data_IF_956838351465
#
_entry.id   IF_956838351465
#
_cell.length_a   1.000
_cell.length_b   1.000
_cell.length_c   1.000
_cell.angle_alpha   90.00
_cell.angle_beta   90.00
_cell.angle_gamma   90.00
#
_symmetry.space_group_name_H-M   'P 1'
#
loop_
_entity.id
_entity.type
_entity.pdbx_description
1 polymer ?
#
# COMPACT_ATOMS: atom_id res chain seq x y z
N UNK A 1 -24.43 10.68 -46.08
CA UNK A 1 -24.15 11.48 -44.90
C UNK A 1 -23.92 12.52 -45.14
N UNK A 2 -24.67 13.86 -44.15
CA UNK A 2 -24.27 15.26 -44.13
C UNK A 2 -23.79 15.39 -43.14
N UNK A 3 -23.76 16.93 -42.71
CA UNK A 3 -22.44 17.60 -41.73
C UNK A 3 -23.83 17.20 -40.42
N UNK A 4 -24.90 17.54 -40.34
CA UNK A 4 -26.12 17.93 -39.05
C UNK A 4 -26.31 16.72 -38.75
N UNK A 5 -26.41 15.38 -39.61
CA UNK A 5 -26.45 14.08 -39.17
C UNK A 5 -25.64 13.57 -38.77
N UNK A 6 -24.62 13.60 -39.16
CA UNK A 6 -23.00 13.32 -38.81
C UNK A 6 -22.47 13.75 -37.52
N UNK A 7 -22.64 15.40 -37.01
CA UNK A 7 -22.59 15.40 -35.81
C UNK A 7 -23.44 14.82 -34.71
N UNK A 8 -24.83 14.47 -35.10
CA UNK A 8 -26.09 14.11 -34.39
C UNK A 8 -25.88 12.79 -34.07
N UNK A 9 -25.17 11.85 -34.79
CA UNK A 9 -24.63 10.57 -34.23
C UNK A 9 -23.45 10.58 -33.83
N UNK A 10 -22.65 11.45 -33.96
CA UNK A 10 -21.33 11.58 -32.62
C UNK A 10 -21.85 12.60 -31.57
N UNK A 11 -22.92 12.78 -31.28
CA UNK A 11 -22.96 13.72 -30.01
C UNK A 11 -22.30 15.11 -29.97
N UNK A 12 -21.87 15.72 -31.21
CA UNK A 12 -21.03 16.78 -31.68
C UNK A 12 -21.69 17.81 -31.69
N UNK A 13 -21.48 19.37 -30.92
CA UNK A 13 -22.24 20.51 -31.13
C UNK A 13 -21.51 21.09 -32.40
N UNK A 14 -21.99 21.17 -33.81
CA UNK A 14 -22.30 21.85 -35.02
C UNK A 14 -21.17 22.68 -34.88
N UNK A 15 -21.12 23.93 -33.73
CA UNK A 15 -20.27 25.16 -33.78
C UNK A 15 -19.08 25.14 -32.85
N UNK A 16 -19.15 23.66 -32.55
CA UNK A 16 -17.69 23.51 -31.99
C UNK A 16 -17.23 22.33 -32.07
N UNK A 17 -17.00 22.03 -33.24
CA UNK A 17 -16.23 21.12 -34.29
C UNK A 17 -15.28 21.19 -34.65
N UNK A 18 -14.04 20.11 -33.98
CA UNK A 18 -13.02 19.92 -34.16
C UNK A 18 -12.69 18.45 -34.39
N UNK A 19 -11.11 18.47 -35.17
CA UNK A 19 -10.61 16.67 -35.05
C UNK A 19 -10.51 16.41 -33.27
N UNK A 20 -10.04 17.09 -32.40
CA UNK A 20 -10.13 16.01 -31.05
C UNK A 20 -11.10 15.57 -30.79
N UNK A 21 -12.08 16.61 -30.88
CA UNK A 21 -13.79 16.23 -30.32
C UNK A 21 -14.11 14.93 -31.32
N UNK A 22 -14.25 15.42 -32.89
CA UNK A 22 -14.72 14.17 -33.62
C UNK A 22 -13.91 12.90 -33.29
N UNK A 23 -12.42 12.65 -33.07
CA UNK A 23 -11.79 12.10 -32.53
C UNK A 23 -12.45 10.59 -31.53
N UNK A 24 -12.43 11.85 -29.91
CA UNK A 24 -12.99 11.26 -29.02
C UNK A 24 -14.25 10.85 -29.14
N UNK A 25 -15.25 11.28 -29.91
CA UNK A 25 -16.52 10.91 -29.47
C UNK A 25 -16.68 9.58 -30.48
N UNK A 26 -15.63 9.39 -31.71
CA UNK A 26 -15.81 8.47 -32.33
C UNK A 26 -15.52 7.30 -31.55
N UNK A 27 -14.37 7.61 -30.75
CA UNK A 27 -13.54 6.19 -30.64
C UNK A 27 -14.96 5.59 -28.72
N UNK A 28 -15.74 6.67 -28.07
CA UNK A 28 -16.46 6.13 -27.30
C UNK A 28 -17.59 5.85 -27.63
N UNK A 29 -18.16 6.07 -28.92
CA UNK A 29 -19.54 5.36 -29.54
C UNK A 29 -18.91 4.55 -30.24
N UNK A 30 -17.73 3.96 -30.71
CA UNK A 30 -17.36 2.92 -31.34
C UNK A 30 -16.95 1.71 -30.26
N UNK A 31 -16.61 2.50 -29.36
CA UNK A 31 -16.72 1.21 -27.76
C UNK A 31 -18.18 0.59 -27.60
N UNK A 32 -19.26 2.19 -27.44
CA UNK A 32 -20.11 1.41 -27.26
C UNK A 32 -21.16 0.59 -27.66
N UNK A 33 -20.89 0.50 -29.00
CA UNK A 33 -21.46 -0.52 -30.36
C UNK A 33 -20.60 -0.98 -31.03
N UNK A 34 -19.44 -1.83 -30.50
CA UNK A 34 -18.71 -2.55 -30.90
C UNK A 34 -18.99 -4.39 -30.93
N UNK A 35 -19.53 -4.49 -31.41
CA UNK A 35 -19.99 -6.35 -32.00
C UNK A 35 -19.09 -6.87 -31.22
N UNK A 36 -18.26 -6.97 -31.06
CA UNK A 36 -17.55 -7.82 -29.80
C UNK A 36 -18.16 -8.12 -28.16
N UNK A 37 -18.59 -7.60 -27.84
CA UNK A 37 -19.18 -6.83 -26.54
C UNK A 37 -20.54 -6.20 -26.62
N UNK A 38 -21.09 -5.17 -27.57
CA UNK A 38 -22.32 -4.83 -27.52
C UNK A 38 -23.57 -5.80 -27.62
N UNK A 39 -24.21 -6.14 -26.44
CA UNK A 39 -25.48 -6.87 -26.76
C UNK A 39 -26.52 -6.53 -27.38
N UNK A 40 -26.72 -4.92 -27.91
CA UNK A 40 -27.75 -4.72 -28.87
C UNK A 40 -27.73 -5.18 -30.08
N UNK A 41 -28.86 -5.91 -30.76
CA UNK A 41 -28.96 -6.08 -32.07
C UNK A 41 -29.05 -5.32 -33.11
N UNK A 42 -28.63 -4.15 -33.05
CA UNK A 42 -28.21 -3.01 -34.52
C UNK A 42 -26.77 -2.47 -33.61
N UNK A 43 -26.29 -3.58 -32.73
CA UNK A 43 -24.70 -2.99 -32.21
C UNK A 43 -23.73 -2.74 -34.11
N UNK A 44 -24.03 -3.71 -34.75
CA UNK A 44 -23.38 -3.47 -36.09
C UNK A 44 -23.61 -2.62 -37.05
N UNK A 45 -24.53 -2.01 -37.02
CA UNK A 45 -25.19 -1.28 -38.18
C UNK A 45 -25.18 0.54 -37.38
N UNK A 46 -25.29 0.67 -35.59
CA UNK A 46 -24.95 1.66 -35.16
C UNK A 46 -23.28 1.57 -35.44
N UNK A 47 -22.62 1.24 -35.09
CA UNK A 47 -20.96 0.55 -35.35
C UNK A 47 -20.47 1.50 -36.81
N UNK A 48 -21.26 0.99 -37.84
CA UNK A 48 -21.15 1.15 -39.09
C UNK A 48 -21.47 2.67 -39.58
N UNK A 49 -22.47 2.92 -38.78
CA UNK A 49 -23.02 4.60 -38.94
C UNK A 49 -22.43 5.63 -38.28
N UNK A 50 -21.23 5.51 -37.09
CA UNK A 50 -20.51 5.63 -36.29
C UNK A 50 -19.34 6.27 -37.15
N UNK A 51 -19.41 5.16 -37.64
CA UNK A 51 -17.89 5.21 -38.46
C UNK A 51 -18.01 5.90 -39.76
N UNK A 52 -18.75 5.69 -40.69
CA UNK A 52 -19.46 6.58 -41.58
C UNK A 52 -19.43 7.93 -41.17
N UNK A 53 -20.11 9.10 -40.17
CA UNK A 53 -20.30 9.81 -39.33
C UNK A 53 -19.00 10.25 -39.22
N UNK A 54 -17.88 9.40 -38.65
CA UNK A 54 -16.65 10.07 -38.40
C UNK A 54 -15.50 10.02 -39.47
N UNK A 55 -15.96 9.29 -40.67
CA UNK A 55 -15.11 9.28 -41.94
C UNK A 55 -15.96 11.10 -42.54
N UNK A 56 -16.73 10.98 -43.05
CA UNK A 56 -17.62 12.29 -43.36
C UNK A 56 -16.96 13.51 -42.67
N UNK A 57 -16.91 13.84 -41.16
CA UNK A 57 -16.47 14.88 -40.88
C UNK A 57 -15.20 15.22 -40.93
N UNK A 58 -14.47 13.87 -40.83
CA UNK A 58 -12.84 14.23 -40.81
C UNK A 58 -12.26 14.47 -42.47
N UNK A 59 -13.11 14.02 -43.52
CA UNK A 59 -13.09 14.73 -44.77
C UNK A 59 -13.50 15.85 -45.49
N UNK A 60 -14.80 15.92 -44.88
CA UNK A 60 -15.45 17.26 -45.37
C UNK A 60 -15.05 18.12 -44.03
N UNK A 61 -14.68 18.23 -43.12
CA UNK A 61 -14.64 19.24 -42.21
C UNK A 61 -13.39 19.83 -41.72
N UNK A 62 -12.17 18.81 -41.71
CA UNK A 62 -11.32 18.78 -41.53
C UNK A 62 -10.12 18.44 -42.57
N UNK A 63 -10.60 18.52 -43.77
CA UNK A 63 -9.71 18.10 -44.99
C UNK A 63 -8.88 17.63 -45.21
N UNK A 64 -9.02 16.70 -44.19
CA UNK A 64 -7.52 15.43 -44.17
C UNK A 64 -8.21 14.84 -45.31
N UNK A 65 -6.95 13.78 -45.60
CA UNK A 65 -6.76 13.04 -46.66
C UNK A 65 -6.73 11.60 -46.11
N UNK A 66 -8.41 11.32 -45.71
CA UNK A 66 -8.55 9.97 -45.21
C UNK A 66 -8.30 8.89 -45.64
N UNK A 67 -7.33 8.07 -45.40
CA UNK A 67 -6.58 7.05 -45.85
C UNK A 67 -7.64 6.16 -45.40
N UNK A 68 -7.86 5.18 -45.61
CA UNK A 68 -8.63 4.35 -45.94
C UNK A 68 -7.95 3.04 -44.73
N UNK A 69 -7.97 3.03 -43.75
CA UNK A 69 -7.66 1.88 -43.00
C UNK A 69 -8.42 0.88 -42.89
N UNK A 70 -9.04 -0.19 -43.13
CA UNK A 70 -9.51 -1.27 -42.91
C UNK A 70 -10.19 -1.39 -41.93
N UNK A 71 -10.99 -0.29 -40.53
CA UNK A 71 -10.94 -0.76 -39.00
C UNK A 71 -12.22 -1.70 -38.68
N UNK A 72 -12.52 -2.36 -39.91
CA UNK A 72 -13.55 -3.79 -39.91
C UNK A 72 -13.05 -4.52 -38.86
N UNK A 73 -11.59 -4.69 -38.93
CA UNK A 73 -11.10 -5.80 -38.61
C UNK A 73 -9.98 -5.45 -37.36
N UNK A 74 -10.12 -3.99 -37.04
CA UNK A 74 -9.63 -3.53 -35.70
C UNK A 74 -10.54 -4.74 -34.54
N UNK A 75 -9.46 -5.01 -33.39
CA UNK A 75 -10.10 -6.47 -32.19
C UNK A 75 -10.33 -4.65 -31.69
N UNK A 76 -11.48 -5.52 -30.32
CA UNK A 76 -11.87 -4.41 -29.55
C UNK A 76 -10.76 -3.70 -28.54
N UNK A 77 -9.59 -4.76 -28.39
CA UNK A 77 -8.43 -3.89 -27.48
C UNK A 77 -8.04 -2.65 -28.19
N UNK A 78 -8.08 -2.91 -29.17
CA UNK A 78 -6.80 -1.87 -30.21
C UNK A 78 -8.27 -0.41 -29.94
N UNK A 79 -9.60 -0.49 -30.12
CA UNK A 79 -10.43 0.71 -29.59
C UNK A 79 -10.22 0.59 -28.00
N UNK A 80 -9.95 0.17 -26.95
CA UNK A 80 -9.77 0.54 -26.04
C UNK A 80 -8.60 1.20 -25.83
N UNK A 81 -7.41 0.95 -26.55
CA UNK A 81 -6.25 1.35 -26.24
C UNK A 81 -6.04 2.88 -27.03
N UNK A 82 -6.99 3.10 -28.20
CA UNK A 82 -6.98 4.13 -28.66
C UNK A 82 -7.94 5.31 -27.69
N UNK A 83 -9.10 4.46 -26.92
CA UNK A 83 -9.44 5.42 -26.49
C UNK A 83 -9.00 6.24 -25.08
N UNK A 84 -8.20 5.35 -24.70
CA UNK A 84 -7.37 5.90 -23.36
C UNK A 84 -6.30 6.67 -23.62
N UNK A 85 -5.59 6.57 -24.87
CA UNK A 85 -4.89 7.16 -25.50
C UNK A 85 -4.99 8.60 -25.56
N UNK A 86 -6.08 8.94 -26.11
CA UNK A 86 -6.76 10.14 -26.21
C UNK A 86 -7.30 10.62 -25.14
N UNK A 87 -7.87 10.22 -24.11
CA UNK A 87 -8.02 10.74 -22.57
C UNK A 87 -7.02 11.26 -21.69
N UNK A 88 -5.98 10.12 -21.96
CA UNK A 88 -4.66 10.70 -21.00
C UNK A 88 -3.71 11.23 -22.11
N UNK A 89 -3.72 11.79 -23.33
CA UNK A 89 -3.10 12.42 -24.22
C UNK A 89 -2.56 13.70 -23.27
N UNK A 90 -1.30 13.89 -23.08
CA UNK A 90 -0.44 14.73 -22.13
C UNK A 90 -0.80 15.15 -20.98
N UNK A 91 -1.23 13.56 -20.43
CA UNK A 91 -1.25 13.54 -19.32
C UNK A 91 -0.31 12.70 -18.48
N UNK A 92 0.48 13.38 -17.48
CA UNK A 92 1.61 12.76 -16.99
C UNK A 92 1.59 11.01 -16.27
N UNK A 93 2.55 9.96 -16.34
CA UNK A 93 2.63 8.32 -16.38
C UNK A 93 1.19 8.45 -17.44
N UNK A 94 0.86 8.59 -18.87
CA UNK A 94 0.54 8.62 -19.41
C UNK A 94 0.39 6.74 -19.98
N UNK A 95 1.38 6.17 -20.27
CA UNK A 95 1.50 4.83 -20.42
C UNK A 95 1.55 3.94 -19.63
N UNK A 96 1.60 4.12 -18.36
CA UNK A 96 1.46 3.66 -17.02
C UNK A 96 -0.49 3.75 -16.97
N UNK A 97 -1.21 4.21 -16.96
CA UNK A 97 -2.60 4.76 -16.93
C UNK A 97 -2.97 3.99 -18.18
N UNK A 98 -2.78 3.71 -19.10
CA UNK A 98 -2.95 3.10 -20.40
C UNK A 98 -2.95 1.87 -19.98
N UNK A 99 -1.99 1.18 -19.65
CA UNK A 99 -1.47 0.05 -19.34
C UNK A 99 -2.37 -0.50 -18.08
N UNK A 100 -2.44 -0.03 -17.19
CA UNK A 100 -3.43 -0.38 -16.43
C UNK A 100 -5.19 -0.93 -17.04
N UNK A 101 -5.49 0.80 -17.43
CA UNK A 101 -7.28 0.59 -17.69
C UNK A 101 -7.30 -0.50 -18.89
N UNK A 102 -6.12 -0.56 -19.97
CA UNK A 102 -6.59 -1.52 -20.75
C UNK A 102 -6.21 -3.09 -19.74
N UNK A 103 -5.49 -3.65 -19.52
CA UNK A 103 -5.28 -4.85 -18.88
C UNK A 103 -6.47 -4.85 -18.30
N UNK A 104 -7.04 -3.76 -17.58
CA UNK A 104 -8.20 -4.22 -16.50
C UNK A 104 -9.53 -4.46 -17.26
N UNK A 105 -9.77 -3.88 -18.95
CA UNK A 105 -11.07 -3.72 -19.73
C UNK A 105 -11.09 -5.05 -20.67
N UNK A 106 -9.62 -5.21 -20.67
CA UNK A 106 -9.44 -6.42 -21.83
C UNK A 106 -9.09 -7.68 -21.63
N UNK A 107 -8.76 -7.89 -20.12
CA UNK A 107 -8.32 -9.31 -19.72
C UNK A 107 -10.26 -10.07 -18.70
N UNK A 108 -9.45 -11.46 -18.08
CA UNK A 108 -10.43 -12.20 -17.67
C UNK A 108 -10.60 -11.78 -16.51
N UNK A 109 -11.34 -11.94 -15.91
CA UNK A 109 -11.73 -12.51 -14.34
C UNK A 109 -10.70 -12.58 -13.23
N UNK A 110 -9.95 -13.26 -13.17
CA UNK A 110 -8.81 -13.87 -12.76
C UNK A 110 -7.53 -13.23 -12.96
N UNK A 111 -6.74 -12.63 -14.14
CA UNK A 111 -5.97 -11.49 -14.55
C UNK A 111 -6.24 -10.14 -13.97
N UNK A 112 -7.78 -10.03 -14.50
CA UNK A 112 -7.94 -8.69 -13.11
C UNK A 112 -7.76 -8.49 -12.04
N UNK A 113 -8.15 -9.73 -10.93
CA UNK A 113 -7.73 -9.82 -9.78
C UNK A 113 -6.52 -9.48 -9.45
N UNK A 114 -5.61 -10.31 -9.91
CA UNK A 114 -4.02 -10.45 -9.80
C UNK A 114 -3.69 -9.02 -10.13
N UNK A 115 -3.89 -8.58 -11.13
CA UNK A 115 -3.74 -7.21 -11.13
C UNK A 115 -3.84 -6.12 -10.39
N UNK A 116 -5.28 -5.94 -10.11
CA UNK A 116 -5.69 -5.12 -9.21
C UNK A 116 -5.08 -5.26 -8.06
N UNK A 117 -4.53 -6.63 -7.43
CA UNK A 117 -3.59 -6.88 -6.30
C UNK A 117 -2.59 -5.84 -6.16
N UNK A 118 -1.92 -6.00 -6.85
CA UNK A 118 -0.47 -5.33 -6.90
C UNK A 118 -0.40 -3.66 -7.31
N UNK A 119 -1.86 -3.43 -7.50
CA UNK A 119 -2.19 -1.73 -7.55
C UNK A 119 -2.06 -1.38 -6.31
N UNK A 120 -1.36 0.16 -6.00
CA UNK A 120 -1.53 1.08 -4.37
C UNK A 120 -2.82 1.24 -4.52
N UNK A 121 -3.20 1.81 -3.20
CA UNK A 121 -4.29 2.75 -2.69
C UNK A 121 -4.93 3.56 -3.51
N UNK A 122 -4.09 4.51 -4.33
CA UNK A 122 -4.54 6.08 -4.86
C UNK A 122 -4.60 5.51 -6.65
N UNK A 123 -3.71 5.04 -6.95
CA UNK A 123 -3.87 3.86 -8.21
C UNK A 123 -5.31 3.02 -8.38
N UNK A 124 -5.60 2.21 -7.14
CA UNK A 124 -7.14 1.72 -7.64
C UNK A 124 -8.26 2.45 -7.41
N UNK A 125 -8.14 3.83 -6.16
CA UNK A 125 -9.21 4.68 -6.57
C UNK A 125 -9.74 5.29 -7.76
N UNK A 126 -8.13 5.60 -8.25
CA UNK A 126 -8.24 6.67 -9.38
C UNK A 126 -9.05 5.36 -10.75
N UNK A 127 -8.35 4.61 -10.82
CA UNK A 127 -9.15 3.60 -11.48
C UNK A 127 -10.11 3.42 -11.57
N UNK A 128 -10.71 3.12 -10.32
CA UNK A 128 -12.10 3.00 -10.12
C UNK A 128 -12.74 4.08 -10.39
N UNK A 129 -12.44 5.35 -10.30
CA UNK A 129 -13.03 6.62 -10.98
C UNK A 129 -13.47 6.82 -12.29
N UNK A 130 -12.60 6.37 -13.33
CA UNK A 130 -12.17 6.47 -14.93
C UNK A 130 -12.73 5.26 -14.90
N UNK A 131 -12.96 3.74 -14.64
CA UNK A 131 -13.59 2.67 -15.04
C UNK A 131 -15.16 3.02 -15.24
N UNK A 132 -15.53 3.27 -13.55
CA UNK A 132 -17.22 3.61 -13.25
C UNK A 132 -17.48 4.67 -14.49
N UNK A 133 -17.01 5.70 -14.66
CA UNK A 133 -17.28 7.19 -15.70
C UNK A 133 -17.58 6.51 -17.18
N UNK A 134 -16.62 5.56 -17.51
CA UNK A 134 -17.03 5.08 -18.99
C UNK A 134 -17.33 3.23 -19.11
N UNK A 135 -18.23 3.13 -17.98
CA UNK A 135 -18.55 1.52 -17.91
C UNK A 135 -19.35 1.23 -18.80
N UNK A 136 -20.52 2.19 -19.29
CA UNK A 136 -21.07 2.01 -20.70
C UNK A 136 -20.10 1.74 -21.90
N UNK A 137 -19.60 2.75 -21.98
CA UNK A 137 -18.59 2.36 -23.26
C UNK A 137 -17.81 1.77 -23.22
N UNK A 138 -17.18 0.87 -22.24
CA UNK A 138 -16.63 0.04 -21.98
C UNK A 138 -16.96 -1.98 -21.83
N UNK A 139 -18.47 -1.61 -21.86
CA UNK A 139 -19.14 -2.82 -21.50
C UNK A 139 -18.76 -3.70 -20.18
N UNK A 140 -18.25 -2.75 -19.18
CA UNK A 140 -17.83 -3.17 -17.57
C UNK A 140 -18.61 -3.58 -17.20
N UNK A 141 -18.68 -5.16 -16.76
CA UNK A 141 -19.29 -5.79 -15.67
C UNK A 141 -19.19 -5.44 -14.04
N UNK A 142 -20.62 -5.24 -13.74
CA UNK A 142 -20.63 -4.93 -11.94
C UNK A 142 -19.49 -5.48 -11.01
N UNK A 143 -18.98 -6.91 -11.30
CA UNK A 143 -18.01 -7.84 -10.23
C UNK A 143 -16.82 -7.26 -10.63
N UNK A 144 -16.51 -6.20 -11.38
CA UNK A 144 -15.45 -5.31 -11.74
C UNK A 144 -14.95 -4.50 -10.55
N UNK A 145 -16.32 -3.86 -10.41
CA UNK A 145 -16.43 -2.71 -9.24
C UNK A 145 -16.49 -3.31 -7.66
N UNK A 146 -17.28 -4.67 -7.75
CA UNK A 146 -17.36 -4.88 -6.44
C UNK A 146 -15.47 -5.51 -5.99
N UNK A 147 -15.06 -5.92 -6.99
CA UNK A 147 -13.63 -6.52 -6.98
C UNK A 147 -12.64 -5.38 -6.42
N UNK A 148 -12.82 -3.84 -6.82
CA UNK A 148 -11.90 -3.17 -6.82
C UNK A 148 -12.27 -2.08 -5.50
N UNK A 149 -13.77 -2.66 -5.13
CA UNK A 149 -14.22 -1.92 -3.77
C UNK A 149 -13.94 -2.82 -2.74
N UNK A 150 -13.71 -4.17 -3.03
CA UNK A 150 -13.14 -5.14 -1.93
C UNK A 150 -12.05 -5.19 -1.46
N UNK A 151 -10.82 -4.80 -2.51
CA UNK A 151 -9.31 -4.49 -2.77
C UNK A 151 -9.26 -3.27 -1.97
N UNK A 152 -9.82 -2.45 -2.45
CA UNK A 152 -9.86 -1.05 -1.31
C UNK A 152 -10.10 -1.13 -0.07
N UNK A 153 -10.74 -1.75 0.48
CA UNK A 153 -11.03 -1.90 1.82
C UNK A 153 -9.93 -3.10 2.44
N UNK A 154 -10.13 -4.06 1.90
CA UNK A 154 -9.19 -4.99 2.13
C UNK A 154 -7.41 -4.41 2.75
N UNK A 155 -7.56 -3.56 1.85
CA UNK A 155 -5.82 -2.20 1.72
C UNK A 155 -6.26 -1.29 2.90
N UNK A 156 -7.32 -0.91 3.22
CA UNK A 156 -7.42 0.04 4.28
C UNK A 156 -7.52 -0.66 5.61
N UNK A 157 -7.98 -2.18 5.71
CA UNK A 157 -8.20 -2.81 6.87
C UNK A 157 -6.43 -2.91 7.32
N UNK A 158 -5.60 -3.51 6.21
CA UNK A 158 -4.45 -3.62 6.64
C UNK A 158 -3.58 -2.20 7.36
N UNK A 159 -3.97 -1.13 6.69
CA UNK A 159 -3.05 -0.05 7.47
C UNK A 159 -3.28 0.16 8.85
N UNK A 160 -4.23 -0.63 9.96
CA UNK A 160 -4.25 -1.28 11.15
C UNK A 160 -2.75 -1.21 11.75
N UNK A 161 -2.09 -0.15 12.75
CA UNK A 161 -0.92 -0.50 13.65
C UNK A 161 -1.49 -1.64 14.45
N UNK A 162 -0.45 -2.54 14.24
CA UNK A 162 -0.34 -3.72 14.84
C UNK A 162 0.93 -3.19 16.16
N UNK A 163 -0.05 -3.70 17.25
CA UNK A 163 0.99 -3.33 18.70
C UNK A 163 1.20 -5.09 19.46
N UNK A 164 2.51 -4.63 19.75
CA UNK A 164 3.14 -6.26 20.22
C UNK A 164 3.26 -5.88 21.64
N UNK A 165 3.46 -6.64 22.47
CA UNK A 165 3.32 -6.51 24.00
C UNK A 165 4.58 -7.06 24.86
N UNK A 166 5.53 -7.12 23.98
CA UNK A 166 7.01 -7.97 24.63
C UNK A 166 6.89 -7.55 25.95
N UNK A 167 7.56 -9.02 27.09
CA UNK A 167 8.11 -8.73 28.39
C UNK A 167 9.43 -8.51 28.11
N UNK A 168 9.88 -8.05 29.79
CA UNK A 168 11.29 -7.81 29.57
C UNK A 168 11.92 -9.46 28.69
N UNK A 169 11.83 -10.62 29.34
CA UNK A 169 12.62 -11.54 28.64
C UNK A 169 12.59 -11.86 27.06
N UNK A 170 11.19 -11.31 26.29
CA UNK A 170 11.63 -11.41 25.12
C UNK A 170 12.52 -10.69 24.75
N UNK A 171 13.05 -9.20 25.54
CA UNK A 171 13.26 -8.36 24.48
C UNK A 171 15.45 -8.74 25.19
N UNK A 172 15.57 -9.57 26.29
CA UNK A 172 16.82 -10.02 26.64
C UNK A 172 17.11 -11.27 25.85
N UNK A 173 16.23 -12.13 25.34
CA UNK A 173 16.63 -13.42 25.17
C UNK A 173 16.68 -13.01 23.54
N UNK A 174 16.17 -11.71 22.81
CA UNK A 174 16.17 -11.42 21.72
C UNK A 174 15.43 -12.44 20.74
N UNK A 175 13.85 -11.86 21.34
CA UNK A 175 12.94 -13.21 20.31
C UNK A 175 12.25 -12.05 19.13
N UNK A 176 11.96 -12.97 18.66
CA UNK A 176 11.48 -12.50 17.16
C UNK A 176 10.14 -13.03 17.42
N UNK A 177 9.47 -12.14 16.81
CA UNK A 177 8.12 -12.65 16.90
C UNK A 177 7.40 -13.08 15.22
N UNK A 178 6.60 -14.40 15.09
CA UNK A 178 6.44 -14.46 13.39
C UNK A 178 4.47 -13.74 13.66
N UNK A 179 4.27 -12.74 12.58
CA UNK A 179 3.61 -12.30 12.27
C UNK A 179 2.97 -13.08 10.82
N UNK A 180 1.72 -13.39 11.21
CA UNK A 180 1.19 -14.34 9.61
C UNK A 180 -0.05 -12.97 9.34
N UNK A 181 -0.10 -12.40 7.83
CA UNK A 181 -0.55 -11.38 7.48
C UNK A 181 -1.26 -11.66 5.89
N UNK A 182 -2.70 -11.98 5.63
CA UNK A 182 -2.64 -12.67 4.13
C UNK A 182 -2.00 -13.77 4.25
N UNK A 183 -1.07 -14.47 4.30
CA UNK A 183 -0.45 -15.81 3.99
C UNK A 183 1.27 -15.49 3.99
N UNK A 184 1.39 -14.64 4.10
CA UNK A 184 2.56 -13.99 4.21
C UNK A 184 3.12 -13.94 5.83
N UNK A 185 4.37 -14.29 6.11
CA UNK A 185 4.96 -14.28 7.01
C UNK A 185 5.86 -13.20 7.61
N UNK A 186 6.03 -12.58 8.43
CA UNK A 186 6.82 -11.17 9.11
C UNK A 186 7.51 -11.81 10.19
N UNK A 187 8.93 -11.38 9.93
CA UNK A 187 9.42 -11.77 11.46
C UNK A 187 10.06 -10.27 12.48
N UNK A 188 9.53 -10.19 13.34
CA UNK A 188 9.35 -8.80 14.24
C UNK A 188 10.44 -8.83 15.14
N UNK A 189 11.38 -8.64 15.10
CA UNK A 189 12.51 -8.09 16.48
C UNK A 189 11.97 -7.54 17.08
N UNK A 190 11.46 -8.42 19.21
CA UNK A 190 10.65 -7.21 19.69
C UNK A 190 11.47 -5.99 20.40
N UNK A 191 12.99 -5.64 20.24
CA UNK A 191 13.92 -5.04 21.01
C UNK A 191 13.30 -3.64 19.74
N UNK A 192 12.79 -3.52 18.97
CA UNK A 192 12.44 -2.67 18.08
C UNK A 192 11.23 -1.59 18.82
N UNK A 193 11.48 -0.76 19.13
CA UNK A 193 9.96 0.14 19.60
C UNK A 193 9.44 0.24 18.15
N UNK A 194 9.66 0.28 16.93
CA UNK A 194 8.82 0.60 15.61
C UNK A 194 9.68 0.02 14.40
N UNK A 195 8.69 -0.66 13.74
CA UNK A 195 8.95 -1.19 12.18
C UNK A 195 7.61 -1.07 11.41
N UNK A 196 8.82 -0.57 9.84
CA UNK A 196 7.24 -1.20 9.13
C UNK A 196 7.67 -1.87 7.99
N UNK A 197 6.98 -2.51 7.10
CA UNK A 197 6.96 -3.47 6.41
C UNK A 197 6.52 -3.29 4.93
N UNK A 198 6.84 -3.13 3.84
CA UNK A 198 5.87 -3.43 2.75
C UNK A 198 5.45 -4.20 2.45
N UNK A 199 4.61 -4.32 1.96
CA UNK A 199 3.40 -5.38 1.63
C UNK A 199 2.50 -5.04 0.39
N UNK A 200 3.22 -5.13 -0.65
CA UNK A 200 2.41 -5.19 -1.79
C UNK A 200 1.91 -3.77 -2.32
N UNK A 201 2.44 -2.57 -1.90
CA UNK A 201 2.18 -1.14 -1.72
C UNK A 201 1.33 -0.53 -0.58
N UNK A 202 1.45 -1.57 0.20
CA UNK A 202 0.88 -0.84 1.46
C UNK A 202 2.35 -0.91 2.29
N UNK A 203 1.77 -0.22 3.55
CA UNK A 203 2.59 -0.57 4.97
C UNK A 203 2.19 -0.90 5.76
N UNK A 204 2.67 -2.07 6.55
CA UNK A 204 2.45 -2.78 7.86
C UNK A 204 3.33 -2.24 8.98
N UNK A 205 2.63 -1.28 9.80
CA UNK A 205 3.33 -0.61 10.88
C UNK A 205 3.23 -1.90 11.66
N UNK A 206 4.11 -2.17 12.63
CA UNK A 206 4.65 -2.39 14.12
C UNK A 206 5.05 -2.06 15.07
N UNK A 207 4.53 -1.52 16.17
CA UNK A 207 5.11 -1.28 17.36
C UNK A 207 5.12 -1.66 18.37
N UNK A 208 6.39 -2.55 19.07
CA UNK A 208 6.36 -3.13 20.45
C UNK A 208 6.21 -2.33 21.58
N UNK A 209 5.22 -2.41 22.27
CA UNK A 209 5.17 -1.55 23.78
C UNK A 209 5.34 -2.61 24.98
N UNK A 210 6.39 -2.76 25.38
CA UNK A 210 7.03 -3.88 26.40
C UNK A 210 6.07 -3.57 27.79
N UNK A 211 5.11 -4.38 27.75
CA UNK A 211 4.27 -4.73 29.21
C UNK A 211 5.64 -4.81 30.43
N UNK A 212 5.99 -3.81 31.43
CA UNK A 212 7.27 -4.30 31.82
C UNK A 212 6.76 -3.80 33.49
N UNK A 213 7.30 -4.84 34.47
CA UNK A 213 6.90 -4.94 36.22
C UNK A 213 7.06 -3.18 36.21
N UNK A 214 6.50 -2.62 37.44
CA UNK A 214 6.52 -1.02 38.00
C UNK A 214 7.74 -0.46 38.10
N UNK A 215 8.79 -1.29 38.08
CA UNK A 215 10.27 -1.07 38.91
C UNK A 215 10.99 -1.15 37.61
N UNK A 216 10.58 -1.06 36.77
CA UNK A 216 11.46 -1.73 34.99
C UNK A 216 10.72 -0.46 34.40
N UNK A 217 11.65 0.38 33.76
CA UNK A 217 11.21 1.22 32.68
C UNK A 217 12.56 0.90 31.59
N UNK A 218 12.02 1.53 30.46
CA UNK A 218 13.50 1.14 29.20
C UNK A 218 13.43 2.84 28.25
N UNK A 219 14.32 3.51 28.53
CA UNK A 219 14.25 4.82 27.66
C UNK A 219 14.65 4.79 26.47
N UNK A 220 14.82 6.16 25.62
CA UNK A 220 14.83 6.15 24.21
C UNK A 220 15.97 5.79 23.72
N UNK A 221 16.97 5.46 24.36
CA UNK A 221 18.31 4.82 23.81
C UNK A 221 18.30 3.27 24.08
N UNK A 222 17.34 2.60 24.33
CA UNK A 222 16.88 1.07 24.83
C UNK A 222 18.03 1.01 26.41
N UNK A 223 18.18 2.47 27.16
CA UNK A 223 18.65 2.02 28.23
C UNK A 223 18.16 1.24 29.00
N UNK A 224 17.97 -0.09 30.20
CA UNK A 224 17.18 -0.68 30.97
C UNK A 224 17.31 0.01 32.39
N UNK A 225 16.14 0.33 32.90
CA UNK A 225 16.12 1.10 34.17
C UNK A 225 15.55 0.28 35.43
N UNK A 226 16.35 -0.08 36.19
CA UNK A 226 15.55 -0.61 38.07
C UNK A 226 16.10 0.04 39.10
N UNK A 227 14.31 0.28 39.48
CA UNK A 227 14.02 0.62 40.88
C UNK A 227 14.13 -0.39 41.99
N UNK A 228 15.20 -0.77 42.78
CA UNK A 228 15.39 -1.44 43.88
C UNK A 228 15.25 -0.83 45.03
N UNK A 229 15.20 -1.78 45.83
CA UNK A 229 14.75 -1.25 47.16
C UNK A 229 15.25 -2.32 48.13
N UNK A 230 16.77 -1.99 49.54
CA UNK A 230 17.36 -2.97 49.93
C UNK A 230 17.67 -2.42 51.27
N UNK A 231 17.33 -3.13 52.20
CA UNK A 231 17.84 -3.02 53.36
C UNK A 231 19.40 -3.13 53.79
N UNK A 232 19.67 -2.21 54.68
CA UNK A 232 21.11 -1.98 54.92
C UNK A 232 21.36 -2.95 56.05
N UNK A 233 21.18 -3.69 56.39
CA UNK A 233 21.45 -4.79 57.60
C UNK A 233 21.40 -6.25 56.14
N UNK A 234 21.02 -6.47 55.28
CA UNK A 234 20.97 -7.31 54.02
C UNK A 234 22.33 -6.88 53.46
N UNK A 235 22.61 -5.83 53.49
CA UNK A 235 23.84 -5.66 52.32
C UNK A 235 25.14 -5.96 53.54
N UNK A 236 24.74 -5.72 54.31
CA UNK A 236 26.34 -6.19 55.37
C UNK A 236 26.49 -7.63 55.51
N UNK A 237 25.57 -8.19 54.91
CA UNK A 237 25.74 -10.27 56.01
C UNK A 237 26.13 -10.31 54.53
N UNK A 238 25.75 -10.46 53.20
CA UNK A 238 26.07 -11.06 52.10
C UNK A 238 27.21 -10.38 51.24
N UNK A 239 27.25 -8.61 51.78
CA UNK A 239 28.54 -8.29 50.43
C UNK A 239 27.71 -8.22 49.16
N UNK A 240 26.95 -8.35 48.84
CA UNK A 240 26.63 -8.54 47.40
C UNK A 240 25.20 -8.26 47.16
N UNK A 241 24.49 -7.66 46.27
CA UNK A 241 23.33 -7.59 46.14
C UNK A 241 22.94 -8.56 44.54
N UNK A 242 22.18 -9.44 44.71
CA UNK A 242 21.73 -10.37 43.61
C UNK A 242 20.14 -9.33 43.67
N UNK A 243 19.78 -9.13 41.88
CA UNK A 243 18.83 -8.48 41.23
C UNK A 243 18.38 -9.78 40.39
N UNK A 244 16.72 -9.83 40.30
CA UNK A 244 16.17 -10.55 39.56
C UNK A 244 15.01 -10.48 39.17
N UNK A 245 14.82 -10.19 38.11
CA UNK A 245 13.36 -9.47 37.15
C UNK A 245 13.60 -10.25 35.61
N UNK A 246 12.57 -10.82 35.82
CA UNK A 246 12.06 -12.12 34.73
C UNK A 246 13.04 -13.02 34.53
N UNK A 247 13.65 -13.36 33.68
CA UNK A 247 14.75 -14.87 33.69
C UNK A 247 16.16 -13.94 34.01
N UNK A 248 16.38 -12.89 34.23
CA UNK A 248 17.61 -12.23 34.67
C UNK A 248 18.26 -11.65 35.79
N UNK A 249 19.05 -12.45 36.03
CA UNK A 249 19.96 -12.32 37.00
C UNK A 249 21.30 -11.60 37.05
N UNK A 250 21.50 -10.53 37.99
CA UNK A 250 22.73 -9.46 37.78
C UNK A 250 23.17 -9.30 39.51
N UNK A 251 24.37 -9.50 39.61
CA UNK A 251 25.01 -9.57 40.52
C UNK A 251 25.90 -8.56 40.76
N UNK A 252 25.78 -7.64 42.08
CA UNK A 252 26.47 -6.41 42.33
C UNK A 252 27.29 -6.56 43.49
N UNK A 253 28.34 -6.25 43.24
CA UNK A 253 29.56 -6.65 44.58
C UNK A 253 29.60 -5.47 45.54
N UNK A 254 29.65 -5.75 46.66
CA UNK A 254 29.60 -4.57 47.91
C UNK A 254 30.33 -3.61 47.58
N UNK A 255 31.32 -4.03 46.96
CA UNK A 255 32.50 -3.28 46.41
C UNK A 255 31.91 -1.54 45.84
N UNK A 256 30.91 -2.13 44.87
CA UNK A 256 30.64 -0.79 43.85
C UNK A 256 29.08 -0.37 44.40
N UNK A 257 28.80 -0.38 45.77
CA UNK A 257 27.95 -0.14 46.39
C UNK A 257 28.32 1.24 47.37
N UNK A 258 27.97 2.49 47.13
CA UNK A 258 28.05 3.51 48.24
C UNK A 258 27.10 3.06 49.73
N UNK A 259 27.14 3.19 50.79
CA UNK A 259 26.76 3.41 51.96
C UNK A 259 25.18 4.51 51.72
N UNK A 260 25.14 5.08 50.45
CA UNK A 260 24.25 6.49 50.58
C UNK A 260 22.47 6.00 50.35
N UNK A 261 22.07 6.89 50.40
CA UNK A 261 19.89 6.71 50.92
C UNK A 261 19.72 6.07 49.25
N UNK A 262 20.31 7.08 48.73
CA UNK A 262 19.59 7.07 46.94
C UNK A 262 21.21 6.92 46.31
N UNK A 263 21.33 5.90 45.58
CA UNK A 263 22.42 6.20 44.17
C UNK A 263 22.08 5.25 43.02
N UNK A 264 22.46 5.56 41.77
CA UNK A 264 22.61 4.74 40.79
C UNK A 264 24.10 3.90 40.62
N UNK A 265 23.62 2.48 39.84
CA UNK A 265 25.05 1.85 39.87
C UNK A 265 24.37 1.45 37.88
N UNK A 266 25.73 1.73 37.28
CA UNK A 266 25.70 1.54 35.99
C UNK A 266 26.58 -0.07 35.60
N UNK A 267 25.70 -0.94 34.98
CA UNK A 267 26.33 -2.13 34.41
C UNK A 267 26.47 -1.63 33.24
N UNK A 268 27.16 -1.60 32.19
CA UNK A 268 27.70 -1.42 30.68
C UNK A 268 27.18 -2.60 29.90
N UNK A 269 26.70 -2.54 29.19
CA UNK A 269 26.26 -3.43 27.88
C UNK A 269 26.01 -4.65 28.84
N UNK A 270 24.61 -4.18 29.67
CA UNK A 270 23.80 -5.13 30.18
C UNK A 270 22.30 -4.95 30.04
N UNK A 271 21.90 -4.15 29.29
CA UNK A 271 20.52 -3.76 28.52
C UNK A 271 20.50 -4.62 27.68
N UNK A 272 19.39 -4.39 26.68
CA UNK A 272 19.05 -5.18 25.53
C UNK A 272 19.42 -4.13 24.63
N UNK A 273 19.29 -5.22 23.30
CA UNK A 273 20.04 -4.62 21.67
C UNK A 273 19.43 -3.57 21.47
N UNK A 274 20.18 -2.79 20.75
CA UNK A 274 20.16 -1.32 20.42
C UNK A 274 19.43 -1.60 18.90
N UNK A 275 18.81 -0.47 18.69
CA UNK A 275 18.36 -0.97 17.10
C UNK A 275 19.00 -0.71 16.10
N UNK A 276 19.55 -1.14 14.93
CA UNK A 276 20.29 -0.94 14.38
C UNK A 276 19.09 -0.99 12.74
N UNK A 277 19.61 0.34 12.30
CA UNK A 277 18.87 0.73 10.90
C UNK A 277 19.06 -0.03 10.00
N UNK A 278 19.94 -0.47 9.35
CA UNK A 278 20.50 -1.51 8.29
C UNK A 278 20.21 -2.70 8.41
N UNK A 279 20.41 -3.13 9.48
CA UNK A 279 20.28 -4.82 10.07
C UNK A 279 19.24 -4.84 11.01
N UNK A 280 17.62 -5.21 11.05
CA UNK A 280 16.55 -4.56 12.12
C UNK A 280 16.96 -6.62 12.87
N UNK A 281 17.62 -7.34 12.39
CA UNK A 281 17.99 -8.48 13.61
C UNK A 281 19.47 -8.38 14.17
N UNK A 282 20.19 -7.40 14.01
CA UNK A 282 21.21 -7.13 14.75
C UNK A 282 21.26 -6.66 15.96
N UNK A 283 21.78 -7.63 17.14
CA UNK A 283 21.86 -7.96 18.25
C UNK A 283 23.81 -7.53 19.12
N UNK A 284 24.29 -7.05 18.02
CA UNK A 284 25.85 -6.93 18.22
C UNK A 284 25.78 -5.81 19.57
N UNK A 285 24.98 -4.83 19.31
CA UNK A 285 25.55 -3.57 20.39
C UNK A 285 24.29 -4.04 21.43
N UNK A 286 25.02 -3.65 22.25
CA UNK A 286 23.66 -3.65 23.72
C UNK A 286 23.69 -2.87 24.30
N UNK A 287 22.57 -2.54 25.24
CA UNK A 287 22.70 -0.83 25.61
C UNK A 287 23.13 -0.98 26.91
N UNK A 288 22.99 -0.13 28.17
CA UNK A 288 23.19 -0.14 28.98
C UNK A 288 21.97 -0.43 30.51
N UNK A 289 22.27 -0.87 31.26
CA UNK A 289 21.25 -0.85 32.51
C UNK A 289 22.12 0.06 33.44
N UNK A 290 20.88 0.53 34.06
CA UNK A 290 21.01 1.30 35.22
C UNK A 290 19.74 0.76 36.31
N UNK A 291 20.65 0.55 37.85
CA UNK A 291 20.33 0.31 38.68
C UNK A 291 20.10 1.92 39.57
N UNK A 292 18.69 2.15 39.39
CA UNK A 292 18.67 2.83 41.06
C UNK A 292 18.21 2.32 42.63
N UNK A 293 19.34 2.08 42.89
CA UNK A 293 19.28 1.53 44.45
C UNK A 293 18.97 2.65 45.24
N UNK A 294 17.57 2.38 46.36
CA UNK A 294 17.49 3.00 47.56
C UNK A 294 17.92 2.04 48.89
N UNK A 295 18.88 2.35 49.71
CA UNK A 295 18.98 1.81 50.84
C UNK A 295 18.32 2.84 52.05
N UNK A 296 17.68 1.69 52.74
CA UNK A 296 16.56 1.68 53.83
C UNK A 296 16.93 1.05 55.13
#
# INVERSE_FOLDING_TARGET
>A
MNKTLACQILEIDPKNINEDIIKKQYRAFALLYHPDKSKNKHSKELFQKVNEANKYLLTHCMNHEYVFEDERNQHYSSFVFNFFNQLFQGYQQQELWISILEKISTSCKEQVLNYLQTLDKTQLIKTYEILHKYRDNLHLEQYIFEMIKTIIKEKVDLNEKIILNPNIDDLYEHNVYKLTVKDNDFFIPLWHSYLSYDISGNELEVECIPELPKHICIDSNNDVHIDYKVKKDSLLEDFQLMITFGDQNIRIDGQHIRFQEKQTILQKYNGIPIPNKSNPYDVTNISDLYVHLTIT
#
